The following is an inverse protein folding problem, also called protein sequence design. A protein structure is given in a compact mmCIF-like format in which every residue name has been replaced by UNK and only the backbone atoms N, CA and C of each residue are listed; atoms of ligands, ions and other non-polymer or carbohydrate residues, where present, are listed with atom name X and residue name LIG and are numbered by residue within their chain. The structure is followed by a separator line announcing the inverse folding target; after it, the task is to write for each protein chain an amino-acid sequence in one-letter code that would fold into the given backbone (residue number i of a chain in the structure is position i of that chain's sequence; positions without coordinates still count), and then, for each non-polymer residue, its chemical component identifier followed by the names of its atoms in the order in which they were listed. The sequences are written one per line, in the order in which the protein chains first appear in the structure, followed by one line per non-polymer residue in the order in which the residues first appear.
data_IF_264778316048
#
_entry.id   IF_264778316048
#
_cell.length_a   1.000
_cell.length_b   1.000
_cell.length_c   1.000
_cell.angle_alpha   90.00
_cell.angle_beta   90.00
_cell.angle_gamma   90.00
#
_symmetry.space_group_name_H-M   'P 1'
#
loop_
_entity.id
_entity.type
_entity.pdbx_description
1 polymer ?
#
# COMPACT_ATOMS: atom_id res chain seq x y z
N UNK A 1 60.65 25.56 -14.29
CA UNK A 1 59.35 24.78 -14.76
C UNK A 1 58.98 23.36 -13.36
N UNK A 2 60.28 23.07 -13.24
CA UNK A 2 60.23 21.50 -12.23
C UNK A 2 59.65 21.74 -11.02
N UNK A 3 59.67 23.08 -9.86
CA UNK A 3 59.11 22.95 -8.74
C UNK A 3 57.87 23.28 -8.62
N UNK A 4 56.81 23.17 -9.91
CA UNK A 4 55.69 23.45 -9.44
C UNK A 4 54.88 22.25 -10.13
N UNK A 5 55.56 20.64 -10.37
CA UNK A 5 55.41 19.65 -10.90
C UNK A 5 55.21 18.94 -9.74
N UNK A 6 56.51 19.47 -8.77
CA UNK A 6 56.94 18.25 -7.25
C UNK A 6 55.49 18.92 -6.13
N UNK A 7 55.08 20.44 -6.18
CA UNK A 7 53.86 20.71 -5.69
C UNK A 7 52.52 19.66 -5.87
N UNK A 8 52.55 19.67 -7.21
CA UNK A 8 51.16 18.85 -7.46
C UNK A 8 51.70 17.48 -7.78
N UNK A 9 52.50 16.66 -7.43
CA UNK A 9 53.41 15.72 -7.38
C UNK A 9 52.62 15.69 -5.50
N UNK A 10 53.07 15.88 -5.08
CA UNK A 10 52.86 16.21 -3.17
C UNK A 10 51.66 16.21 -2.89
N UNK A 11 51.16 17.08 -3.77
CA UNK A 11 49.78 16.98 -3.89
C UNK A 11 48.41 15.86 -4.09
N UNK A 12 48.94 15.10 -4.73
CA UNK A 12 48.27 14.08 -5.39
C UNK A 12 48.92 12.67 -4.82
N UNK A 13 50.03 12.59 -4.32
CA UNK A 13 50.48 11.29 -3.74
C UNK A 13 49.62 11.65 -2.02
N UNK A 14 49.31 12.46 -1.53
CA UNK A 14 48.38 12.53 -0.77
C UNK A 14 46.60 12.24 -1.43
N UNK A 15 46.54 12.79 -2.25
CA UNK A 15 44.92 12.43 -2.97
C UNK A 15 44.66 10.65 -3.51
N UNK A 16 46.21 10.39 -3.97
CA UNK A 16 46.10 8.19 -4.40
C UNK A 16 46.34 8.34 -2.91
N UNK A 17 46.85 8.16 -1.91
CA UNK A 17 46.94 7.78 -0.61
C UNK A 17 45.74 7.46 0.39
N UNK A 18 44.57 8.77 -0.07
CA UNK A 18 43.39 8.51 0.32
C UNK A 18 42.43 7.58 -0.54
N UNK A 19 42.25 7.04 -1.68
CA UNK A 19 41.54 6.42 -2.10
C UNK A 19 41.48 5.20 -1.86
N UNK A 20 41.83 4.21 -1.14
CA UNK A 20 41.69 2.93 -0.17
C UNK A 20 40.40 3.33 0.61
N UNK A 21 40.40 4.65 1.67
CA UNK A 21 39.44 5.05 2.34
C UNK A 21 37.82 5.61 1.71
N UNK A 22 38.80 6.32 0.99
CA UNK A 22 37.32 7.15 -0.10
C UNK A 22 36.81 5.55 -0.44
N UNK A 23 37.48 4.63 -1.05
CA UNK A 23 36.76 3.88 -2.25
C UNK A 23 36.04 2.39 -0.88
N UNK A 24 36.92 2.41 0.02
CA UNK A 24 36.19 1.96 1.40
C UNK A 24 34.89 2.54 1.94
N UNK A 25 35.08 3.79 1.79
CA UNK A 25 33.49 4.30 2.25
C UNK A 25 33.12 4.69 1.08
N UNK A 26 33.36 4.67 -0.14
CA UNK A 26 32.51 5.23 -1.37
C UNK A 26 31.39 3.25 -1.59
N UNK A 27 32.32 2.53 -1.20
CA UNK A 27 31.89 0.89 -1.21
C UNK A 27 30.87 1.19 -0.44
N UNK A 28 30.56 1.53 1.07
CA UNK A 28 29.89 1.58 2.15
C UNK A 28 28.90 2.37 1.84
N UNK A 29 28.70 3.89 0.90
CA UNK A 29 28.41 4.94 0.58
C UNK A 29 27.55 4.61 -1.07
N UNK A 30 27.64 4.05 -1.46
CA UNK A 30 27.64 4.02 -2.83
C UNK A 30 26.75 2.89 -3.58
N UNK A 31 26.53 1.37 -2.32
CA UNK A 31 25.60 0.88 -2.95
C UNK A 31 24.43 0.21 -1.34
N UNK A 32 24.47 1.64 -1.03
CA UNK A 32 23.18 1.91 -0.24
C UNK A 32 22.30 2.22 -1.56
N UNK A 33 21.57 1.81 -2.38
CA UNK A 33 20.19 2.46 -3.10
C UNK A 33 19.94 2.96 -1.42
N UNK A 34 19.42 4.68 -1.99
CA UNK A 34 18.23 5.21 -0.66
C UNK A 34 16.94 4.30 -1.17
N UNK A 35 16.39 3.06 -0.19
CA UNK A 35 15.67 2.87 -0.07
C UNK A 35 14.56 4.06 0.17
N UNK A 36 14.79 5.23 -0.16
CA UNK A 36 13.63 6.06 -0.05
C UNK A 36 12.48 5.42 -0.89
N UNK A 37 11.82 5.08 0.42
CA UNK A 37 10.27 5.33 0.84
C UNK A 37 10.09 3.77 -0.44
N UNK A 38 10.14 2.63 -0.61
CA UNK A 38 9.61 1.73 -0.68
C UNK A 38 8.50 1.37 -0.07
N UNK A 39 7.28 2.62 0.12
CA UNK A 39 5.90 2.43 1.26
C UNK A 39 5.50 1.55 0.23
N UNK A 40 5.49 -0.11 0.26
CA UNK A 40 4.64 -0.79 0.35
C UNK A 40 3.37 -0.25 1.16
N UNK A 41 2.53 0.66 0.56
CA UNK A 41 1.81 1.52 1.05
C UNK A 41 0.30 0.11 1.57
N UNK A 42 1.04 -0.47 3.01
CA UNK A 42 0.41 -1.20 3.57
C UNK A 42 -1.32 -0.86 3.78
N UNK A 43 -1.97 -1.10 3.14
CA UNK A 43 -3.74 -0.88 3.68
C UNK A 43 -3.92 -0.59 4.78
N UNK A 44 -4.52 0.90 5.50
CA UNK A 44 -4.74 0.91 6.67
C UNK A 44 -6.10 0.27 6.94
N UNK A 45 -6.26 -1.03 7.41
CA UNK A 45 -6.80 -1.24 8.43
C UNK A 45 -8.05 -0.54 8.73
N UNK A 46 -7.68 0.31 9.81
CA UNK A 46 -8.02 1.19 10.50
C UNK A 46 -9.44 2.47 8.76
N UNK A 47 -8.21 2.69 8.38
CA UNK A 47 -9.30 2.85 6.94
C UNK A 47 -10.41 2.48 6.07
N UNK A 48 -9.94 0.68 6.58
CA UNK A 48 -11.22 -0.22 5.97
C UNK A 48 -12.57 0.09 7.06
N UNK A 49 -12.06 -0.03 8.05
CA UNK A 49 -13.20 0.10 9.44
C UNK A 49 -13.75 1.50 9.06
N UNK A 50 -13.21 2.15 9.27
CA UNK A 50 -14.05 3.79 8.70
C UNK A 50 -14.88 3.77 7.74
N UNK A 51 -14.26 3.75 6.37
CA UNK A 51 -15.05 3.39 5.11
C UNK A 51 -15.91 2.32 5.49
N UNK A 52 -16.24 1.07 6.04
CA UNK A 52 -17.01 0.04 6.71
C UNK A 52 -17.67 0.99 7.51
N UNK A 53 -17.72 1.70 8.30
CA UNK A 53 -18.89 2.30 9.27
C UNK A 53 -19.37 3.17 8.70
N UNK A 54 -18.54 4.26 7.62
CA UNK A 54 -19.57 5.41 7.17
C UNK A 54 -20.39 4.85 5.88
N UNK A 55 -19.88 3.76 5.16
CA UNK A 55 -20.27 3.34 4.03
C UNK A 55 -20.29 2.11 3.33
N UNK A 56 -20.79 1.11 4.75
CA UNK A 56 -20.74 -0.03 4.77
C UNK A 56 -21.74 -0.69 4.13
N UNK A 57 -23.04 -0.23 3.79
CA UNK A 57 -24.21 -0.78 3.62
C UNK A 57 -24.82 -0.03 1.39
N UNK A 58 -23.42 0.58 1.13
CA UNK A 58 -23.18 0.78 0.04
C UNK A 58 -22.40 0.16 -0.77
N UNK A 59 -21.45 -0.84 0.26
CA UNK A 59 -20.33 -1.40 -0.23
C UNK A 59 -18.80 -0.58 -0.45
N UNK A 60 -18.54 0.77 -0.02
CA UNK A 60 -17.78 1.29 -0.59
C UNK A 60 -15.81 1.09 0.56
N UNK A 61 -15.97 0.04 1.31
CA UNK A 61 -15.12 -0.53 1.85
C UNK A 61 -14.15 -1.91 1.23
N UNK A 62 -15.49 -2.45 0.12
CA UNK A 62 -14.81 -3.59 -0.57
C UNK A 62 -14.09 -3.10 -2.20
N UNK A 63 -14.45 -1.54 -2.39
CA UNK A 63 -13.85 -0.81 -3.73
C UNK A 63 -12.71 -0.42 -3.28
N UNK A 64 -12.75 0.21 -1.60
CA UNK A 64 -10.74 0.11 -1.60
C UNK A 64 -9.44 -1.08 -1.00
N UNK A 65 -10.59 -2.10 -0.99
CA UNK A 65 -9.71 -3.37 -0.80
C UNK A 65 -9.38 -3.69 -2.24
N UNK A 66 -9.89 -3.33 -3.52
CA UNK A 66 -9.75 -3.67 -4.97
C UNK A 66 -10.18 -4.65 -5.35
N UNK A 67 -11.84 -5.27 -4.45
CA UNK A 67 -12.57 -6.31 -5.00
C UNK A 67 -13.85 -5.53 -5.80
N UNK A 68 -13.51 -5.30 -6.84
CA UNK A 68 -14.48 -4.29 -7.50
C UNK A 68 -15.58 -5.17 -7.99
N UNK A 69 -15.43 -6.74 -8.18
CA UNK A 69 -16.94 -7.47 -8.84
C UNK A 69 -17.97 -7.64 -7.79
N UNK A 70 -17.67 -7.70 -6.31
CA UNK A 70 -18.61 -7.87 -5.48
C UNK A 70 -18.51 -6.82 -4.39
N UNK A 71 -17.92 -5.67 -4.96
CA UNK A 71 -18.43 -4.17 -4.37
C UNK A 71 -19.78 -3.88 -5.11
N UNK A 72 -19.04 -4.00 -6.84
CA UNK A 72 -20.51 -3.73 -7.60
C UNK A 72 -21.89 -4.17 -7.46
N UNK A 73 -22.07 -5.52 -6.66
CA UNK A 73 -22.89 -6.41 -6.78
C UNK A 73 -23.45 -6.08 -5.45
N UNK A 74 -23.03 -5.29 -4.30
CA UNK A 74 -23.21 -4.90 -3.44
C UNK A 74 -24.08 -3.51 -3.47
N UNK A 75 -23.38 -2.59 -4.60
CA UNK A 75 -24.05 -1.11 -4.69
C UNK A 75 -25.72 -1.30 -5.62
N UNK A 76 -25.29 -2.74 -6.62
CA UNK A 76 -27.07 -3.14 -7.33
C UNK A 76 -27.66 -3.28 -6.25
N UNK A 77 -27.88 -3.86 -5.18
CA UNK A 77 -28.77 -4.67 -4.44
C UNK A 77 -28.80 -3.22 -3.55
N UNK A 78 -28.08 -2.73 -3.05
CA UNK A 78 -28.51 -1.44 -2.40
C UNK A 78 -29.35 -0.50 -2.94
N UNK A 79 -28.74 -0.51 -4.33
CA UNK A 79 -29.78 0.92 -5.32
C UNK A 79 -31.05 -0.26 -5.39
N UNK A 80 -31.64 -1.21 -5.58
CA UNK A 80 -32.37 -2.19 -5.53
C UNK A 80 -33.21 -1.93 -4.40
N UNK A 81 -32.76 -1.95 -2.98
CA UNK A 81 -33.47 -2.23 -2.07
C UNK A 81 -33.86 -1.02 -1.60
N UNK A 82 -33.45 0.70 -2.02
CA UNK A 82 -33.75 1.49 -2.17
C UNK A 82 -35.09 1.86 -2.71
N UNK A 83 -34.83 1.48 -4.19
CA UNK A 83 -35.79 1.52 -5.17
C UNK A 83 -37.11 1.08 -4.48
N UNK A 84 -37.24 -0.50 -4.15
CA UNK A 84 -38.31 -0.87 -3.42
C UNK A 84 -38.60 -0.34 -2.10
N UNK A 85 -37.88 0.58 -1.44
CA UNK A 85 -38.38 1.10 0.03
C UNK A 85 -38.75 2.53 -0.65
N UNK A 86 -38.59 2.98 -1.79
CA UNK A 86 -39.39 4.25 -2.32
C UNK A 86 -41.07 3.65 -2.58
N UNK A 87 -40.83 2.69 -3.25
CA UNK A 87 -42.04 2.36 -3.69
C UNK A 87 -43.34 1.67 -2.38
N UNK A 88 -42.83 1.89 -1.28
CA UNK A 88 -43.85 1.48 -0.36
C UNK A 88 -43.59 -0.04 -0.08
N UNK A 89 -42.74 -0.51 -0.82
CA UNK A 89 -42.73 -1.98 -0.48
C UNK A 89 -42.34 -2.95 0.73
N UNK A 90 -43.10 -3.58 1.39
CA UNK A 90 -43.20 -4.27 2.85
C UNK A 90 -41.71 -5.20 2.97
N UNK A 91 -41.20 -5.89 1.01
CA UNK A 91 -39.94 -6.14 0.94
C UNK A 91 -39.07 -5.76 1.26
N UNK A 92 -38.86 -4.22 1.27
CA UNK A 92 -37.90 -3.63 1.34
C UNK A 92 -37.47 -3.35 3.02
N UNK A 93 -38.18 -4.19 4.06
CA UNK A 93 -37.89 -4.22 5.36
C UNK A 93 -36.96 -5.79 5.40
N UNK A 94 -37.21 -6.57 4.61
CA UNK A 94 -36.91 -7.86 4.60
C UNK A 94 -35.19 -7.60 4.10
N UNK A 95 -34.94 -6.33 2.91
CA UNK A 95 -33.80 -6.62 2.34
C UNK A 95 -33.24 -5.86 3.41
N UNK A 96 -33.43 -5.42 4.40
CA UNK A 96 -32.74 -3.96 4.88
C UNK A 96 -32.29 -5.23 6.25
N UNK A 97 -32.91 -6.20 6.73
CA UNK A 97 -32.23 -6.98 7.40
C UNK A 97 -31.37 -7.86 6.98
N UNK A 98 -31.48 -8.36 5.67
CA UNK A 98 -30.64 -9.03 5.28
C UNK A 98 -29.43 -8.10 5.02
N UNK A 99 -29.49 -7.65 4.53
CA UNK A 99 -28.30 -5.73 4.57
C UNK A 99 -27.81 -5.77 6.36
N UNK A 100 -28.31 -5.50 6.59
CA UNK A 100 -28.12 -5.79 8.18
C UNK A 100 -26.79 -6.86 8.51
N UNK A 101 -27.32 -7.99 8.19
CA UNK A 101 -27.00 -8.89 8.81
C UNK A 101 -25.10 -9.20 7.81
N UNK A 102 -25.47 -8.62 6.53
CA UNK A 102 -24.32 -8.88 5.45
C UNK A 102 -23.61 -8.11 5.99
N UNK A 103 -23.40 -6.28 6.63
CA UNK A 103 -22.65 -5.46 7.08
C UNK A 103 -21.95 -6.30 8.04
N UNK A 104 -22.54 -7.04 9.03
CA UNK A 104 -22.25 -7.74 10.21
C UNK A 104 -21.44 -8.43 10.02
N UNK A 105 -21.47 -9.57 8.55
CA UNK A 105 -20.26 -10.07 7.79
C UNK A 105 -19.58 -9.65 7.33
N UNK A 106 -19.65 -8.82 6.91
CA UNK A 106 -18.54 -8.06 6.05
C UNK A 106 -17.38 -7.17 7.34
N UNK A 107 -17.59 -7.13 8.29
CA UNK A 107 -17.02 -6.88 9.00
C UNK A 107 -15.59 -7.76 9.78
N UNK A 108 -16.21 -8.91 9.63
CA UNK A 108 -14.88 -10.74 9.54
C UNK A 108 -14.33 -10.84 8.34
N UNK A 109 -14.77 -10.02 7.06
CA UNK A 109 -14.45 -10.50 5.94
C UNK A 109 -13.10 -9.42 5.98
N UNK A 110 -13.19 -8.15 6.43
CA UNK A 110 -12.05 -6.69 6.32
C UNK A 110 -10.86 -7.88 6.94
N UNK A 111 -10.46 -8.39 7.97
CA UNK A 111 -9.20 -8.93 8.71
C UNK A 111 -8.79 -9.33 7.55
N UNK A 112 -9.15 -10.32 7.04
CA UNK A 112 -8.63 -11.23 5.71
C UNK A 112 -8.35 -10.78 4.77
N UNK A 113 -9.03 -9.55 3.87
CA UNK A 113 -8.81 -9.01 3.01
C UNK A 113 -7.42 -8.02 3.22
N UNK A 114 -6.98 -7.49 4.34
CA UNK A 114 -6.24 -6.52 4.58
C UNK A 114 -5.12 -7.46 4.76
N UNK A 115 -5.30 -8.78 5.05
CA UNK A 115 -3.68 -9.84 5.34
C UNK A 115 -3.06 -10.31 4.26
N UNK A 116 -4.27 -10.20 2.98
CA UNK A 116 -3.95 -10.48 1.29
C UNK A 116 -3.52 -9.31 1.00
N UNK A 117 -3.85 -8.32 1.00
CA UNK A 117 -3.29 -7.18 0.47
C UNK A 117 -2.18 -7.18 0.86
N UNK A 118 -1.70 -7.26 2.16
CA UNK A 118 -0.12 -6.54 2.68
C UNK A 118 0.47 -7.88 2.33
N UNK A 119 0.10 -9.35 2.54
CA UNK A 119 0.71 -10.17 2.18
C UNK A 119 1.57 -10.33 0.85
N UNK A 120 0.76 -9.96 -0.42
CA UNK A 120 1.27 -9.59 -1.71
C UNK A 120 2.38 -8.98 -1.89
N UNK A 121 2.28 -7.78 -0.99
CA UNK A 121 3.32 -6.67 -1.06
C UNK A 121 4.31 -7.26 -0.31
N UNK A 122 5.13 -8.40 0.07
CA UNK A 122 6.07 -8.60 0.73
C UNK A 122 7.32 -9.11 -0.31
N UNK A 123 6.54 -10.56 -1.22
CA UNK A 123 7.44 -11.17 -1.88
C UNK A 123 8.16 -10.79 -2.87
N UNK A 124 7.58 -9.52 -3.49
CA UNK A 124 7.90 -8.63 -4.99
C UNK A 124 8.84 -8.20 -4.40
N UNK A 125 9.07 -7.23 -3.19
CA UNK A 125 9.99 -6.06 -2.67
C UNK A 125 10.84 -6.84 -2.13
N UNK A 126 11.14 -8.13 -1.39
CA UNK A 126 11.99 -9.02 -1.12
C UNK A 126 13.03 -9.39 -2.49
N UNK A 127 12.12 -9.54 -3.44
CA UNK A 127 12.85 -9.99 -4.58
C UNK A 127 13.07 -8.92 -5.37
N UNK A 128 12.93 -7.57 -5.44
CA UNK A 128 13.46 -7.06 -6.18
C UNK A 128 14.75 -5.99 -4.67
N UNK A 129 14.38 -6.48 -4.13
CA UNK A 129 15.87 -5.59 -3.13
C UNK A 129 17.10 -6.82 -3.36
N UNK A 130 16.90 -7.85 -3.56
CA UNK A 130 18.17 -8.80 -4.07
C UNK A 130 18.46 -9.63 -5.38
N UNK A 131 17.47 -8.47 -6.28
CA UNK A 131 17.72 -8.96 -8.07
C UNK A 131 19.00 -7.35 -8.09
#
# INVERSE_FOLDING_TARGET
MARRREAFLASERQRVGAPAELEANRGAATIAPSVGNIYARSKSMTMAYLIWFLLGQTGAHRFYLGRMTSGAIQLGLWVVNITLMLSMNPLSIFGLIVAGIWVIGDAFLIPGMVRETNGALRPSQVAQAFA
#
